data_IF_411447980789
#
_entry.id   IF_411447980789
#
_cell.length_a   1.000
_cell.length_b   1.000
_cell.length_c   1.000
_cell.angle_alpha   90.00
_cell.angle_beta   90.00
_cell.angle_gamma   90.00
#
_symmetry.space_group_name_H-M   'P 1'
#
loop_
_entity.id
_entity.type
_entity.pdbx_description
1 polymer ?
#
# COMPACT_ATOMS: atom_id res chain seq x y z
N UNK A 1 9.59 -66.50 1.74
CA UNK A 1 8.64 -66.13 2.34
C UNK A 1 9.35 -65.40 3.40
N UNK A 2 8.46 -63.86 3.74
CA UNK A 2 9.37 -63.45 5.08
C UNK A 2 10.07 -62.56 5.56
N UNK A 3 10.56 -61.76 6.11
CA UNK A 3 9.84 -60.30 6.26
C UNK A 3 10.02 -59.69 7.45
N UNK A 4 10.54 -58.04 7.17
CA UNK A 4 10.75 -56.97 8.03
C UNK A 4 11.93 -56.49 8.46
N UNK A 5 11.59 -54.90 8.18
CA UNK A 5 13.01 -53.72 8.37
C UNK A 5 13.04 -53.92 9.81
N UNK A 6 14.12 -52.54 10.54
CA UNK A 6 14.67 -51.40 10.66
C UNK A 6 15.67 -50.78 10.62
N UNK A 7 16.32 -49.84 9.60
CA UNK A 7 16.43 -48.93 9.82
C UNK A 7 17.84 -48.05 10.50
N UNK A 8 18.46 -47.02 9.32
CA UNK A 8 18.68 -46.00 10.37
C UNK A 8 19.92 -45.13 9.00
N UNK A 9 18.71 -43.92 8.97
CA UNK A 9 19.68 -42.88 8.06
C UNK A 9 20.21 -42.34 8.57
N UNK A 10 21.55 -42.15 7.46
CA UNK A 10 22.64 -41.73 7.71
C UNK A 10 22.63 -39.73 7.07
N UNK A 11 23.04 -39.24 7.79
CA UNK A 11 22.68 -37.43 7.79
C UNK A 11 22.91 -37.13 6.75
N UNK A 12 22.20 -36.39 6.07
CA UNK A 12 22.43 -35.41 4.96
C UNK A 12 23.81 -34.70 5.53
N UNK A 13 25.13 -34.54 4.94
CA UNK A 13 26.10 -33.90 5.14
C UNK A 13 25.54 -32.10 5.17
N UNK A 14 25.90 -31.73 6.03
CA UNK A 14 25.85 -30.35 6.48
C UNK A 14 27.17 -29.79 5.44
N UNK A 15 26.85 -29.00 4.51
CA UNK A 15 27.67 -28.27 3.76
C UNK A 15 28.07 -26.77 5.17
N UNK A 16 29.61 -26.82 5.58
CA UNK A 16 29.64 -26.10 6.30
C UNK A 16 29.96 -24.61 5.64
N UNK A 17 28.66 -24.00 5.17
CA UNK A 17 28.70 -22.61 4.39
C UNK A 17 28.73 -22.13 5.67
N UNK A 18 29.22 -20.53 5.48
CA UNK A 18 29.52 -19.65 6.70
C UNK A 18 28.04 -18.78 5.93
N UNK A 19 27.60 -18.72 7.43
CA UNK A 19 26.36 -17.86 7.20
C UNK A 19 25.63 -16.76 6.16
N UNK A 20 27.03 -15.97 6.33
CA UNK A 20 27.14 -15.21 4.86
C UNK A 20 27.03 -15.96 3.43
N UNK A 21 27.53 -16.23 3.16
CA UNK A 21 27.59 -16.85 2.20
C UNK A 21 26.70 -17.69 1.29
N UNK A 22 25.27 -17.33 1.32
CA UNK A 22 24.22 -17.79 0.94
C UNK A 22 24.46 -17.72 -0.75
N UNK A 23 23.79 -18.93 -1.46
CA UNK A 23 24.29 -19.22 -3.04
C UNK A 23 23.57 -18.00 -3.48
N UNK A 24 24.29 -17.13 -4.77
CA UNK A 24 24.14 -15.96 -4.92
C UNK A 24 23.28 -15.47 -6.11
N UNK A 25 22.51 -17.03 -6.18
CA UNK A 25 21.33 -16.78 -7.36
C UNK A 25 20.02 -16.59 -6.56
N UNK A 26 19.10 -16.47 -5.88
CA UNK A 26 18.21 -16.19 -5.18
C UNK A 26 18.28 -14.39 -4.79
N UNK A 27 17.99 -13.70 -6.11
CA UNK A 27 17.38 -12.44 -6.20
C UNK A 27 16.09 -12.47 -5.05
N UNK A 28 16.55 -11.85 -4.36
CA UNK A 28 14.75 -11.60 -3.14
C UNK A 28 13.91 -11.17 -4.39
N UNK A 29 12.93 -12.03 -5.17
CA UNK A 29 11.43 -11.40 -5.90
C UNK A 29 12.01 -9.93 -5.65
N UNK A 30 12.27 -8.70 -6.26
CA UNK A 30 11.98 -7.36 -5.47
C UNK A 30 10.25 -7.33 -5.47
N UNK A 31 9.79 -7.42 -4.12
CA UNK A 31 8.78 -7.38 -4.27
C UNK A 31 7.70 -6.21 -3.88
N UNK A 32 7.51 -6.34 -5.42
CA UNK A 32 7.16 -4.54 -6.01
C UNK A 32 6.81 -3.75 -5.16
N UNK A 33 8.14 -3.01 -4.52
CA UNK A 33 7.75 -2.39 -3.20
C UNK A 33 6.39 -1.13 -3.71
N UNK A 34 5.35 -1.60 -3.21
CA UNK A 34 3.82 -0.84 -2.82
C UNK A 34 4.38 0.62 -3.56
N UNK A 35 3.65 1.56 -4.10
CA UNK A 35 4.08 2.77 -4.31
C UNK A 35 3.41 3.49 -3.63
N UNK A 36 3.35 3.82 -2.44
CA UNK A 36 2.68 4.40 -1.91
C UNK A 36 3.29 5.70 -1.26
N UNK A 37 2.31 6.50 -1.15
CA UNK A 37 2.82 8.08 -0.28
C UNK A 37 1.90 8.59 0.40
N UNK A 38 2.57 9.23 1.64
CA UNK A 38 1.57 9.76 2.71
C UNK A 38 1.79 11.89 1.90
N UNK A 39 0.35 11.55 1.92
CA UNK A 39 -0.58 12.77 1.11
C UNK A 39 -1.24 13.58 2.78
N UNK A 40 -1.53 14.84 1.93
CA UNK A 40 -2.20 15.53 3.07
C UNK A 40 -4.00 16.06 2.41
N UNK A 41 -4.70 15.47 3.14
CA UNK A 41 -6.03 15.55 2.62
C UNK A 41 -6.47 16.99 3.08
N UNK A 42 -7.09 17.59 2.02
CA UNK A 42 -7.90 19.04 2.32
C UNK A 42 -9.34 18.61 2.03
N UNK A 43 -10.18 19.60 2.85
CA UNK A 43 -11.54 19.44 2.90
C UNK A 43 -11.66 20.42 1.63
N UNK A 44 -12.93 19.91 0.71
CA UNK A 44 -13.04 21.04 -0.28
C UNK A 44 -14.59 21.14 -0.54
N UNK A 45 -15.77 21.96 -0.55
CA UNK A 45 -16.87 21.45 -1.11
C UNK A 45 -17.20 21.46 -2.63
N UNK A 46 -16.00 21.52 -3.12
CA UNK A 46 -16.38 21.78 -4.44
C UNK A 46 -16.02 20.44 -4.92
N UNK A 47 -15.94 19.42 -4.30
CA UNK A 47 -15.55 17.66 -5.15
C UNK A 47 -16.87 16.94 -4.50
N UNK A 48 -17.23 16.19 -5.64
CA UNK A 48 -18.51 15.72 -5.19
C UNK A 48 -18.43 14.24 -4.12
N UNK A 49 -19.25 13.68 -3.66
CA UNK A 49 -19.31 12.58 -2.44
C UNK A 49 -18.98 11.46 -3.88
N UNK A 50 -17.88 10.78 -2.54
CA UNK A 50 -17.08 9.51 -3.68
C UNK A 50 -15.90 9.86 -4.46
N UNK A 51 -15.68 11.38 -4.36
CA UNK A 51 -14.62 11.31 -5.48
C UNK A 51 -13.24 12.43 -4.49
N UNK A 52 -12.21 12.29 -5.04
CA UNK A 52 -11.47 13.17 -4.78
C UNK A 52 -10.26 13.69 -6.01
N UNK A 53 -10.15 15.02 -6.06
CA UNK A 53 -9.27 15.65 -6.96
C UNK A 53 -7.72 15.43 -6.28
N UNK A 54 -6.85 14.72 -7.14
CA UNK A 54 -5.40 14.51 -7.39
C UNK A 54 -4.49 14.87 -8.39
N UNK A 55 -3.25 16.10 -8.27
CA UNK A 55 -2.42 16.02 -9.36
C UNK A 55 -2.12 14.74 -10.13
N UNK A 56 -2.03 14.42 -11.22
CA UNK A 56 -2.18 13.54 -12.58
C UNK A 56 -0.66 13.14 -12.76
N UNK A 57 0.18 13.91 -12.05
CA UNK A 57 2.07 13.56 -11.90
C UNK A 57 1.95 12.42 -10.66
N UNK A 58 1.53 12.54 -9.58
CA UNK A 58 1.01 11.87 -8.27
C UNK A 58 0.37 10.83 -8.71
N UNK A 59 -0.77 10.63 -10.02
CA UNK A 59 -1.30 9.66 -10.14
C UNK A 59 -0.47 8.73 -11.01
N UNK A 60 0.04 9.19 -11.91
CA UNK A 60 1.34 8.62 -12.43
C UNK A 60 2.70 7.65 -11.54
N UNK A 61 3.05 8.20 -10.84
CA UNK A 61 3.67 7.73 -10.15
C UNK A 61 3.79 6.95 -8.92
N UNK A 62 2.20 6.69 -8.43
CA UNK A 62 1.36 5.67 -8.08
C UNK A 62 0.90 4.97 -8.36
N UNK A 63 1.13 4.89 -9.96
CA UNK A 63 0.16 3.76 -10.75
C UNK A 63 -1.30 3.74 -10.67
N UNK A 64 -1.48 4.98 -10.07
CA UNK A 64 -3.14 5.30 -10.16
C UNK A 64 -4.10 5.58 -11.15
N UNK A 65 -5.11 4.76 -11.28
CA UNK A 65 -6.10 4.85 -12.82
C UNK A 65 -7.01 5.50 -12.43
N UNK A 66 -8.31 4.76 -11.72
CA UNK A 66 -9.32 5.17 -11.42
C UNK A 66 -9.99 5.24 -10.12
N UNK A 67 -9.26 4.88 -9.73
CA UNK A 67 -9.68 4.18 -8.23
C UNK A 67 -8.29 4.93 -7.12
N UNK A 68 -8.45 5.66 -5.47
CA UNK A 68 -7.16 5.40 -5.19
C UNK A 68 -7.62 5.16 -3.56
N UNK A 69 -7.02 3.98 -3.37
CA UNK A 69 -7.14 3.87 -1.71
C UNK A 69 -6.42 4.71 -1.17
N UNK A 70 -6.85 4.93 0.10
CA UNK A 70 -6.65 5.81 1.13
C UNK A 70 -6.49 5.89 2.48
N UNK A 71 -5.63 5.37 2.78
CA UNK A 71 -5.45 4.76 4.16
C UNK A 71 -4.98 5.65 5.44
N UNK A 72 -6.12 5.83 6.46
CA UNK A 72 -5.79 6.86 7.36
C UNK A 72 -5.34 6.61 8.83
N UNK A 73 -4.13 6.63 9.42
CA UNK A 73 -3.79 6.02 10.62
C UNK A 73 -4.61 7.11 11.69
N UNK A 74 -5.48 6.93 12.18
CA UNK A 74 -6.66 7.69 13.18
C UNK A 74 -5.96 7.12 14.15
N UNK A 75 -6.13 8.35 15.11
CA UNK A 75 -5.30 8.48 17.37
C UNK A 75 -5.80 7.08 18.04
N UNK A 76 -6.33 5.72 17.13
CA UNK A 76 -6.70 5.09 17.72
C UNK A 76 -6.38 3.34 17.17
N UNK A 77 -5.48 3.47 16.77
CA UNK A 77 -4.64 1.77 16.56
C UNK A 77 -5.43 1.42 15.23
N UNK A 78 -6.28 1.97 14.52
CA UNK A 78 -7.06 1.27 13.71
C UNK A 78 -7.07 2.18 12.30
N UNK A 79 -6.23 1.05 11.79
CA UNK A 79 -5.75 1.95 10.24
C UNK A 79 -7.50 1.89 9.17
N UNK A 80 -7.97 3.15 9.03
CA UNK A 80 -9.23 3.38 8.65
C UNK A 80 -8.71 3.65 6.70
N UNK A 81 -9.66 2.35 5.80
CA UNK A 81 -9.48 2.54 4.77
C UNK A 81 -10.21 2.77 3.76
N UNK A 82 -10.18 3.66 3.33
CA UNK A 82 -10.92 4.47 1.97
C UNK A 82 -11.18 4.02 1.08
N UNK A 83 -12.15 3.95 -0.26
CA UNK A 83 -11.59 3.99 -1.87
C UNK A 83 -12.66 5.26 -2.30
N UNK A 84 -11.91 6.06 -3.35
CA UNK A 84 -12.40 6.90 -3.85
C UNK A 84 -12.08 6.76 -5.22
N UNK A 85 -13.00 7.14 -6.06
CA UNK A 85 -12.78 7.79 -7.84
C UNK A 85 -11.95 8.98 -7.57
N UNK A 86 -10.74 8.78 -8.54
CA UNK A 86 -9.87 9.75 -8.45
C UNK A 86 -10.26 10.80 -10.28
N UNK A 87 -9.92 11.73 -9.38
CA UNK A 87 -10.36 12.73 -10.66
C UNK A 87 -8.51 13.76 -10.94
N UNK A 88 -8.58 13.62 -11.83
CA UNK A 88 -6.93 14.31 -12.23
C UNK A 88 -7.35 16.16 -12.61
N UNK A 89 -6.66 16.44 -11.10
CA UNK A 89 -6.84 18.09 -11.47
C UNK A 89 -5.48 18.66 -11.19
N UNK A 90 -4.64 19.78 -12.24
CA UNK A 90 -3.79 20.43 -11.93
C UNK A 90 -4.24 21.61 -10.68
N UNK A 91 -4.60 21.79 -10.76
CA UNK A 91 -5.19 22.75 -9.61
C UNK A 91 -4.66 22.26 -8.08
N UNK A 92 -5.00 20.87 -7.83
CA UNK A 92 -3.99 20.32 -6.88
C UNK A 92 -2.50 20.11 -6.75
N UNK A 93 -1.76 20.25 -5.97
CA UNK A 93 -0.84 20.09 -5.50
C UNK A 93 -0.19 18.70 -5.46
N UNK A 94 1.16 18.57 -5.59
CA UNK A 94 1.24 16.95 -6.04
C UNK A 94 1.10 16.24 -4.08
N UNK A 95 1.25 16.90 -3.14
CA UNK A 95 1.59 16.66 -1.69
C UNK A 95 0.61 16.51 -1.12
N UNK A 96 -0.84 17.03 -2.07
CA UNK A 96 -1.80 17.34 -1.33
C UNK A 96 -3.55 16.38 -2.20
N UNK A 97 -4.15 16.18 -1.60
CA UNK A 97 -5.24 15.35 -1.82
C UNK A 97 -6.88 16.08 -1.24
N UNK A 98 -7.78 16.40 -2.71
CA UNK A 98 -8.83 17.19 -2.15
C UNK A 98 -9.82 16.22 -2.09
N UNK A 99 -10.40 16.00 -1.18
CA UNK A 99 -11.92 15.44 -0.97
C UNK A 99 -13.47 16.15 -0.63
N UNK A 100 -13.93 15.67 -0.50
CA UNK A 100 -15.38 16.21 -0.42
C UNK A 100 -15.61 16.81 1.19
N UNK A 101 -16.14 17.70 1.26
CA UNK A 101 -15.85 18.67 3.04
C UNK A 101 -17.20 17.39 3.85
N UNK A 102 -17.87 17.16 3.44
CA UNK A 102 -19.35 16.26 4.12
C UNK A 102 -18.71 15.03 4.28
N UNK A 103 -18.39 14.51 3.43
CA UNK A 103 -18.05 13.16 3.74
C UNK A 103 -16.78 12.77 5.09
N UNK A 104 -16.11 13.57 4.36
CA UNK A 104 -14.60 14.07 5.45
C UNK A 104 -14.97 13.98 6.94
N UNK A 105 -15.98 14.70 7.26
CA UNK A 105 -16.51 15.20 7.99
C UNK A 105 -17.45 13.39 8.98
N UNK A 106 -18.52 13.18 7.87
CA UNK A 106 -18.90 11.95 8.69
C UNK A 106 -17.89 10.73 8.97
N UNK A 107 -16.71 10.90 8.00
CA UNK A 107 -15.89 9.93 8.19
C UNK A 107 -14.99 10.41 9.11
N UNK A 108 -15.29 11.40 9.98
CA UNK A 108 -14.58 12.05 11.22
C UNK A 108 -12.92 12.00 11.17
N UNK A 109 -12.64 12.21 9.37
CA UNK A 109 -11.59 13.45 8.97
C UNK A 109 -10.93 14.46 9.07
N UNK A 110 -10.52 15.46 10.19
CA UNK A 110 -10.04 16.56 10.05
C UNK A 110 -9.39 17.29 8.57
N UNK A 111 -9.05 18.50 8.49
CA UNK A 111 -8.51 18.82 7.62
C UNK A 111 -6.93 19.35 7.53
N UNK A 112 -6.07 18.92 6.63
CA UNK A 112 -4.80 18.63 7.01
C UNK A 112 -4.40 17.42 7.48
N UNK A 113 -5.32 16.37 7.10
CA UNK A 113 -4.74 14.70 7.95
C UNK A 113 -3.41 13.78 6.92
N UNK A 114 -3.09 13.33 7.47
CA UNK A 114 -1.80 12.30 7.09
C UNK A 114 -2.43 11.48 6.39
N UNK A 115 -2.45 11.24 5.01
CA UNK A 115 -3.03 9.47 4.59
C UNK A 115 -2.02 9.16 3.82
N UNK A 116 -1.96 7.74 4.12
CA UNK A 116 -1.18 7.01 3.44
C UNK A 116 -2.28 6.82 1.85
N UNK A 117 -1.57 7.19 0.47
CA UNK A 117 -2.09 7.03 -0.31
C UNK A 117 -1.72 6.35 -0.69
N UNK A 118 -2.21 4.99 -1.64
CA UNK A 118 -1.99 3.70 -2.57
C UNK A 118 -2.88 3.29 -3.80
N UNK A 119 -1.98 2.90 -4.92
CA UNK A 119 -3.02 2.19 -6.11
C UNK A 119 -4.06 1.42 -5.08
N UNK A 120 -5.37 1.30 -5.49
CA UNK A 120 -6.10 0.11 -5.27
C UNK A 120 -5.76 -1.64 -5.68
N UNK A 121 -5.54 -2.69 -4.66
CA UNK A 121 -5.62 -3.81 -6.09
C UNK A 121 -6.40 -4.22 -6.95
N UNK A 122 -6.51 -4.51 -8.18
CA UNK A 122 -7.31 -5.46 -8.45
C UNK A 122 -6.99 -6.83 -8.45
#
# INVERSE_FOLDING_TARGET
MSEGKPSESKPARKLLIPSFLTPSGIRPEEKRERRERRLRIRRRSDVDEGKAKMNPETMKELEIRDKVEVVLVGGGSRERRYVFTVIPSEDVPRNEVWCNEEEMRRLGVADNSIATVRAPRE
#
